data_IF_748442128214
#
_entry.id   IF_748442128214
#
_cell.length_a   1.000
_cell.length_b   1.000
_cell.length_c   1.000
_cell.angle_alpha   90.00
_cell.angle_beta   90.00
_cell.angle_gamma   90.00
#
_symmetry.space_group_name_H-M   'P 1'
#
loop_
_entity.id
_entity.type
_entity.pdbx_description
1 polymer ?
#
# COMPACT_ATOMS: atom_id res chain seq x y z
N UNK A 1 2.16 -29.63 -12.66
CA UNK A 1 3.61 -28.60 -13.41
C UNK A 1 4.51 -30.43 -13.16
N UNK A 2 4.26 -31.25 -12.60
CA UNK A 2 5.37 -32.54 -12.41
C UNK A 2 6.85 -32.43 -12.03
N UNK A 3 6.75 -31.40 -10.76
CA UNK A 3 8.16 -31.07 -10.26
C UNK A 3 7.69 -31.37 -8.43
N UNK A 4 9.20 -31.76 -8.05
CA UNK A 4 8.74 -31.99 -6.51
C UNK A 4 8.68 -30.58 -5.82
N UNK A 5 9.32 -29.84 -6.26
CA UNK A 5 9.40 -28.54 -5.44
C UNK A 5 8.95 -27.30 -6.96
N UNK A 6 8.27 -26.54 -6.37
CA UNK A 6 8.04 -25.38 -6.97
C UNK A 6 8.85 -23.81 -6.64
N UNK A 7 9.14 -23.19 -7.74
CA UNK A 7 9.51 -21.71 -6.81
C UNK A 7 8.53 -20.63 -7.16
N UNK A 8 8.22 -19.68 -5.89
CA UNK A 8 7.52 -18.88 -5.82
C UNK A 8 8.12 -17.31 -5.90
N UNK A 9 7.12 -16.41 -7.03
CA UNK A 9 7.38 -15.51 -6.75
C UNK A 9 5.96 -14.36 -7.23
N UNK A 10 5.91 -13.37 -5.82
CA UNK A 10 4.82 -12.94 -5.20
C UNK A 10 4.96 -11.41 -5.65
N UNK A 11 4.03 -10.81 -5.50
CA UNK A 11 4.08 -9.29 -4.69
C UNK A 11 2.78 -8.79 -3.96
N UNK A 12 2.69 -8.14 -3.21
CA UNK A 12 1.81 -7.49 -2.67
C UNK A 12 0.29 -8.63 -1.77
N UNK A 13 -0.85 -8.74 -2.11
CA UNK A 13 -1.44 -10.13 -1.63
C UNK A 13 -0.80 -11.21 -2.11
N UNK A 14 0.20 -11.14 -3.08
CA UNK A 14 1.02 -12.66 -3.18
C UNK A 14 1.89 -13.19 -2.70
N UNK A 15 2.27 -12.30 -1.71
CA UNK A 15 2.95 -12.47 -0.58
C UNK A 15 2.20 -12.84 0.53
N UNK A 16 1.34 -12.73 0.54
CA UNK A 16 0.14 -12.61 1.31
C UNK A 16 0.25 -14.48 1.12
N UNK A 17 -0.30 -15.22 0.24
CA UNK A 17 -0.99 -16.27 -0.53
C UNK A 17 0.87 -16.66 -0.60
N UNK A 18 1.81 -16.56 -0.84
CA UNK A 18 2.91 -17.57 -0.30
C UNK A 18 3.37 -17.46 1.11
N UNK A 19 3.58 -17.13 1.94
CA UNK A 19 3.36 -17.08 3.21
C UNK A 19 2.32 -18.26 3.71
N UNK A 20 0.89 -18.11 3.12
CA UNK A 20 0.54 -19.27 3.46
C UNK A 20 0.56 -20.86 2.78
N UNK A 21 1.49 -20.60 1.31
CA UNK A 21 1.71 -21.82 0.75
C UNK A 21 3.03 -22.16 1.79
N UNK A 22 3.65 -21.78 2.35
CA UNK A 22 5.35 -22.29 3.21
C UNK A 22 4.66 -22.26 4.14
N UNK A 23 3.59 -21.71 4.56
CA UNK A 23 3.47 -22.46 6.18
C UNK A 23 2.53 -24.04 5.93
N UNK A 24 1.74 -23.57 4.79
CA UNK A 24 1.01 -25.06 4.52
C UNK A 24 1.75 -26.68 3.95
N UNK A 25 2.77 -25.89 3.01
CA UNK A 25 3.83 -26.88 2.29
C UNK A 25 5.07 -26.83 2.06
N UNK A 26 5.88 -26.58 3.65
CA UNK A 26 7.48 -26.50 3.59
C UNK A 26 8.32 -26.80 2.78
N UNK A 27 7.94 -28.06 2.47
CA UNK A 27 9.09 -29.15 1.73
C UNK A 27 8.65 -29.10 0.54
N UNK A 28 7.67 -28.33 -0.39
CA UNK A 28 7.23 -27.84 -1.58
C UNK A 28 7.94 -27.01 -2.34
N UNK A 29 8.14 -26.02 -1.66
CA UNK A 29 8.86 -24.72 -2.04
C UNK A 29 10.61 -25.20 -2.25
N UNK A 30 10.69 -24.68 -3.51
CA UNK A 30 12.55 -24.31 -3.72
C UNK A 30 12.69 -23.10 -3.12
N UNK A 31 12.54 -22.22 -3.55
CA UNK A 31 13.44 -20.72 -3.42
C UNK A 31 11.84 -19.75 -3.27
N UNK A 32 11.58 -18.33 -2.73
CA UNK A 32 10.77 -17.59 -2.73
C UNK A 32 11.38 -16.04 -3.32
N UNK A 33 10.64 -15.23 -4.27
CA UNK A 33 11.08 -14.08 -4.23
C UNK A 33 9.87 -13.14 -4.23
N UNK A 34 9.52 -12.11 -3.21
CA UNK A 34 8.42 -11.61 -3.05
C UNK A 34 8.95 -10.26 -2.51
N UNK A 35 8.16 -9.32 -3.20
CA UNK A 35 8.15 -8.13 -3.14
C UNK A 35 7.15 -7.32 -2.48
N UNK A 36 7.28 -6.29 -1.86
CA UNK A 36 6.34 -5.11 -0.89
C UNK A 36 5.27 -6.37 -0.46
N UNK A 37 6.10 -6.53 0.88
CA UNK A 37 5.61 -7.84 1.55
C UNK A 37 4.17 -7.30 2.16
N UNK A 38 3.36 -8.07 2.52
CA UNK A 38 1.74 -8.54 3.01
C UNK A 38 1.94 -9.50 4.21
N UNK A 39 1.67 -9.77 5.34
CA UNK A 39 1.64 -10.62 6.35
C UNK A 39 0.52 -11.23 6.40
N UNK A 40 0.43 -12.25 7.18
CA UNK A 40 -1.15 -12.96 7.12
C UNK A 40 -1.71 -12.53 8.00
N UNK A 41 -1.60 -11.51 8.79
CA UNK A 41 -1.61 -10.41 9.93
C UNK A 41 -2.33 -8.81 9.26
N UNK A 42 -2.31 -8.63 8.23
CA UNK A 42 -1.55 -7.57 7.42
C UNK A 42 -2.69 -7.07 6.98
N UNK A 43 -4.06 -7.83 6.61
CA UNK A 43 -4.98 -6.98 5.79
C UNK A 43 -5.77 -5.94 5.70
N UNK A 44 -5.56 -5.83 6.85
CA UNK A 44 -5.76 -4.10 7.47
C UNK A 44 -4.67 -3.52 7.87
N UNK A 45 -4.02 -2.02 7.42
CA UNK A 45 -3.27 -1.83 7.49
C UNK A 45 -3.07 -0.27 8.66
N UNK A 46 -2.17 -0.45 9.56
CA UNK A 46 -1.85 0.16 10.46
C UNK A 46 -1.72 1.71 9.99
N UNK A 47 -2.94 2.50 10.16
CA UNK A 47 -2.70 4.01 10.28
C UNK A 47 -1.40 5.05 10.72
N UNK A 48 -0.99 4.41 11.78
CA UNK A 48 0.22 4.69 12.45
C UNK A 48 1.37 4.46 11.27
N UNK A 49 1.79 3.58 10.87
CA UNK A 49 2.65 3.31 9.28
C UNK A 49 2.27 4.29 8.16
N UNK A 50 1.31 4.41 7.55
CA UNK A 50 0.42 5.30 6.47
C UNK A 50 1.18 6.53 7.19
N UNK A 51 0.97 7.18 8.42
CA UNK A 51 1.38 8.48 8.59
C UNK A 51 2.95 8.02 8.69
N UNK A 52 3.61 7.53 8.98
CA UNK A 52 5.24 7.39 9.25
C UNK A 52 5.77 7.47 7.97
N UNK A 53 4.90 6.70 6.96
CA UNK A 53 4.90 6.88 5.35
C UNK A 53 4.75 8.56 4.92
N UNK A 54 3.72 9.07 5.20
CA UNK A 54 3.49 10.57 4.74
C UNK A 54 4.54 11.27 5.04
N UNK A 55 4.86 11.23 6.78
CA UNK A 55 5.81 11.99 6.67
C UNK A 55 7.51 11.90 6.30
N UNK A 56 7.90 10.74 5.56
CA UNK A 56 8.53 10.72 4.90
C UNK A 56 8.33 11.74 3.70
N UNK A 57 7.36 11.05 2.96
CA UNK A 57 7.06 12.18 1.65
C UNK A 57 7.05 13.56 1.64
N UNK A 58 6.90 13.88 3.01
CA UNK A 58 6.80 15.10 3.37
C UNK A 58 8.13 15.77 3.44
N UNK A 59 9.10 14.90 3.85
CA UNK A 59 10.76 14.92 4.21
C UNK A 59 11.13 15.51 2.81
N UNK A 60 10.89 14.78 1.74
CA UNK A 60 11.42 14.47 0.62
C UNK A 60 10.93 16.04 0.00
N UNK A 61 9.98 17.21 0.21
CA UNK A 61 9.62 17.97 -0.27
C UNK A 61 11.04 18.76 0.09
N UNK A 62 11.96 18.81 0.98
CA UNK A 62 13.03 19.77 1.19
C UNK A 62 14.02 19.80 0.44
N UNK A 63 13.59 18.65 -0.95
CA UNK A 63 14.72 18.88 -2.14
C UNK A 63 14.45 19.74 -2.95
N UNK A 64 13.36 20.46 -2.97
CA UNK A 64 12.61 21.64 -3.27
C UNK A 64 12.47 22.72 -2.65
N UNK A 65 12.99 23.74 -2.36
CA UNK A 65 12.86 24.89 -1.97
C UNK A 65 11.01 26.00 -2.52
N UNK A 66 10.85 25.53 -3.98
CA UNK A 66 9.26 26.43 -4.04
C UNK A 66 8.26 25.15 -3.26
N UNK A 67 8.69 23.74 -3.82
CA UNK A 67 7.64 23.18 -3.13
C UNK A 67 7.62 23.25 -1.39
N UNK A 68 8.99 23.64 -0.89
CA UNK A 68 8.49 23.49 0.64
C UNK A 68 8.02 24.95 0.73
N UNK A 69 8.40 25.44 0.66
CA UNK A 69 7.95 27.00 0.82
C UNK A 69 6.26 27.24 0.61
N UNK A 70 5.75 26.64 -0.61
CA UNK A 70 4.39 26.29 -0.55
C UNK A 70 3.73 25.44 0.38
N UNK A 71 4.62 23.99 0.57
CA UNK A 71 3.79 23.07 1.43
C UNK A 71 4.84 23.36 2.84
N UNK A 72 4.53 23.59 4.12
CA UNK A 72 5.50 23.61 4.75
C UNK A 72 4.74 22.12 5.79
N UNK A 73 3.87 22.14 5.29
CA UNK A 73 3.66 20.51 6.58
C UNK A 73 2.59 19.90 5.54
N UNK A 74 2.94 18.98 5.01
CA UNK A 74 1.79 18.29 3.94
C UNK A 74 0.61 17.50 4.75
N UNK A 75 1.48 16.38 5.56
CA UNK A 75 0.04 16.02 6.16
C UNK A 75 -1.04 16.81 6.96
N UNK A 76 -0.59 18.50 7.57
CA UNK A 76 -1.43 18.99 8.22
C UNK A 76 -1.98 20.25 7.05
N UNK A 77 -1.78 20.03 5.48
CA UNK A 77 -2.06 20.30 4.61
C UNK A 77 -3.14 19.69 4.38
N UNK A 78 -3.02 18.24 4.46
CA UNK A 78 -4.13 17.33 3.85
C UNK A 78 -5.37 17.05 5.01
N UNK A 79 -5.13 16.67 6.05
CA UNK A 79 -6.07 17.14 7.36
C UNK A 79 -7.17 18.29 7.18
N UNK A 80 -6.47 19.31 7.07
CA UNK A 80 -7.11 21.14 6.35
C UNK A 80 -8.04 20.90 5.51
N UNK A 81 -7.92 20.01 4.59
CA UNK A 81 -8.41 20.22 3.09
C UNK A 81 -9.25 19.12 3.55
N UNK A 82 -9.49 18.06 4.34
CA UNK A 82 -10.25 16.87 4.30
C UNK A 82 -11.46 17.31 5.29
N UNK A 83 -11.24 18.09 6.17
CA UNK A 83 -11.89 18.89 7.35
C UNK A 83 -12.49 19.18 6.73
N UNK A 84 -12.42 20.52 6.02
CA UNK A 84 -12.93 21.28 4.98
C UNK A 84 -14.41 20.75 4.05
N UNK A 85 -13.52 19.77 3.78
CA UNK A 85 -14.66 18.98 2.48
C UNK A 85 -15.54 18.21 3.49
N UNK A 86 -15.25 18.01 4.37
CA UNK A 86 -16.50 16.80 5.51
C UNK A 86 -17.32 18.14 5.79
N UNK A 87 -17.03 19.49 6.28
CA UNK A 87 -17.68 20.34 6.79
C UNK A 87 -18.75 20.53 5.96
N UNK A 88 -18.07 20.97 4.78
CA UNK A 88 -18.65 21.36 2.93
C UNK A 88 -18.50 20.93 1.97
N UNK A 89 -18.99 19.84 1.59
CA UNK A 89 -18.42 18.67 0.84
C UNK A 89 -18.90 19.28 -0.64
N UNK A 90 -17.82 19.48 -1.01
CA UNK A 90 -18.04 20.35 -2.94
C UNK A 90 -18.25 19.84 -4.06
N UNK A 91 -19.67 20.41 -4.59
CA UNK A 91 -20.02 20.15 -5.91
C UNK A 91 -18.81 19.69 -6.87
N UNK A 92 -18.75 18.44 -8.07
CA UNK A 92 -18.27 17.65 -8.80
C UNK A 92 -18.93 17.24 -10.19
N UNK A 93 -18.70 17.25 -10.65
CA UNK A 93 -19.00 16.49 -12.21
C UNK A 93 -17.77 15.43 -12.76
N UNK A 94 -18.19 14.17 -12.29
CA UNK A 94 -17.56 13.13 -12.46
C UNK A 94 -17.98 12.28 -13.79
N UNK A 95 -17.03 12.22 -14.78
CA UNK A 95 -17.34 11.96 -16.34
C UNK A 95 -16.81 10.50 -16.03
N UNK A 96 -17.54 9.58 -16.75
CA UNK A 96 -17.01 8.24 -17.23
C UNK A 96 -17.84 7.65 -18.07
N UNK A 97 -17.95 6.22 -18.62
CA UNK A 97 -18.14 5.54 -19.94
C UNK A 97 -19.71 5.74 -19.82
N UNK A 98 -20.10 5.87 -18.59
CA UNK A 98 -21.96 5.80 -18.79
C UNK A 98 -22.46 7.04 -18.68
N UNK A 99 -21.62 8.12 -18.77
CA UNK A 99 -21.65 9.87 -18.86
C UNK A 99 -21.52 10.17 -17.78
N UNK A 100 -21.81 11.83 -17.74
CA UNK A 100 -21.58 12.41 -16.55
C UNK A 100 -21.98 12.38 -15.23
N UNK A 101 -22.11 12.46 -14.20
CA UNK A 101 -23.06 12.61 -12.86
C UNK A 101 -22.17 13.56 -11.78
N UNK A 102 -23.19 14.27 -11.55
CA UNK A 102 -23.08 14.82 -10.62
C UNK A 102 -22.54 14.28 -8.72
N UNK A 103 -21.77 14.27 -8.37
CA UNK A 103 -21.61 14.05 -7.31
C UNK A 103 -21.15 15.56 -6.02
N UNK A 104 -21.27 15.06 -4.51
CA UNK A 104 -20.77 15.72 -3.27
C UNK A 104 -19.31 15.16 -2.82
N UNK A 105 -18.47 15.58 -2.91
CA UNK A 105 -17.24 15.60 -2.60
C UNK A 105 -16.65 15.39 -1.40
N UNK A 106 -17.14 15.06 -0.24
CA UNK A 106 -16.64 14.87 1.27
C UNK A 106 -14.98 14.07 1.50
N UNK A 107 -14.49 14.99 3.19
CA UNK A 107 -13.18 14.34 3.36
C UNK A 107 -13.04 13.25 3.23
N UNK A 108 -13.83 12.36 3.42
CA UNK A 108 -13.49 10.69 3.34
C UNK A 108 -13.40 10.14 1.70
N UNK A 109 -14.11 10.75 0.56
CA UNK A 109 -13.90 10.67 -0.52
C UNK A 109 -12.77 10.65 -1.46
N UNK A 110 -12.32 12.02 -0.22
CA UNK A 110 -10.70 13.02 -0.79
C UNK A 110 -9.55 11.88 0.03
N UNK A 111 -9.45 11.57 1.04
CA UNK A 111 -8.70 10.22 1.83
C UNK A 111 -8.74 9.15 1.00
N UNK A 112 -9.90 8.75 0.67
CA UNK A 112 -9.67 7.23 -0.54
C UNK A 112 -9.19 7.47 -1.47
N UNK A 113 -9.24 8.50 -2.18
CA UNK A 113 -8.72 8.89 -3.06
C UNK A 113 -7.13 9.03 -3.91
N UNK A 114 -6.74 10.07 -2.04
CA UNK A 114 -5.35 10.03 -1.85
C UNK A 114 -4.84 8.52 -1.43
N UNK A 115 -5.41 7.63 -1.01
CA UNK A 115 -5.01 6.19 -0.79
C UNK A 115 -4.82 5.32 -1.73
N UNK A 116 -5.45 5.64 -2.97
CA UNK A 116 -5.59 5.20 -3.91
C UNK A 116 -3.47 5.14 -5.19
N UNK A 117 -3.30 6.70 -4.56
CA UNK A 117 -2.29 7.89 -5.12
C UNK A 117 -0.52 7.24 -4.29
N UNK A 118 -0.99 6.42 -3.07
CA UNK A 118 0.43 5.93 -2.55
C UNK A 118 1.02 5.12 -2.84
N UNK A 119 0.36 4.16 -3.81
CA UNK A 119 1.68 3.04 -4.49
C UNK A 119 2.49 3.24 -4.77
N UNK A 120 2.68 4.54 -5.89
CA UNK A 120 3.82 4.68 -6.57
C UNK A 120 4.38 6.12 -6.79
N UNK A 121 5.62 6.61 -7.10
CA UNK A 121 5.82 7.85 -7.04
C UNK A 121 5.38 8.50 -8.28
N UNK A 122 5.30 8.49 -9.40
CA UNK A 122 4.22 8.85 -10.17
C UNK A 122 3.19 10.08 -9.76
N UNK A 123 2.02 8.76 -9.39
CA UNK A 123 0.92 9.26 -8.81
C UNK A 123 1.27 9.94 -7.58
N UNK A 124 1.87 9.69 -6.33
CA UNK A 124 2.65 9.97 -5.30
C UNK A 124 3.00 11.12 -5.36
N UNK A 125 3.90 12.03 -6.50
CA UNK A 125 4.16 12.88 -7.06
C UNK A 125 3.25 14.06 -6.90
N UNK A 126 1.80 13.57 -7.77
CA UNK A 126 0.39 14.43 -7.39
C UNK A 126 0.02 15.45 -6.51
N UNK A 127 0.15 14.39 -5.20
CA UNK A 127 -0.56 14.72 -3.99
C UNK A 127 -0.40 16.03 -3.65
N UNK A 128 0.74 16.63 -3.21
CA UNK A 128 1.26 17.84 -3.17
C UNK A 128 0.72 18.71 -3.90
N UNK A 129 0.45 19.22 -4.88
CA UNK A 129 -0.19 20.08 -6.50
C UNK A 129 -2.18 19.77 -5.54
N UNK A 130 -2.06 18.41 -5.96
CA UNK A 130 -3.46 18.26 -5.51
C UNK A 130 -3.97 19.18 -4.23
N UNK A 131 -3.58 18.35 -3.13
CA UNK A 131 -3.92 19.33 -2.50
C UNK A 131 -3.92 21.03 -1.94
N UNK A 132 -2.66 21.32 -2.61
CA UNK A 132 -2.53 22.80 -2.42
C UNK A 132 -3.91 23.32 -3.70
N UNK A 133 -3.69 22.95 -4.42
CA UNK A 133 -4.97 23.03 -5.83
C UNK A 133 -6.58 23.11 -4.71
N UNK A 134 -6.84 22.40 -3.98
CA UNK A 134 -7.84 21.98 -3.45
C UNK A 134 -8.18 23.41 -2.26
N UNK A 135 -6.78 23.26 -1.47
CA UNK A 135 -6.81 24.30 -0.32
C UNK A 135 -7.12 25.16 -0.82
N UNK A 136 -6.55 25.94 -1.94
CA UNK A 136 -7.01 27.13 -2.61
C UNK A 136 -8.45 27.11 -3.44
N UNK A 137 -9.07 26.27 -3.19
CA UNK A 137 -10.66 26.13 -3.73
C UNK A 137 -11.07 25.51 -4.91
N UNK A 138 -9.71 24.84 -5.72
CA UNK A 138 -10.24 24.55 -7.19
C UNK A 138 -10.59 23.16 -7.20
N UNK A 139 -11.24 22.95 -6.45
CA UNK A 139 -12.13 21.27 -6.45
C UNK A 139 -12.43 20.40 -7.44
N UNK A 140 -12.43 21.30 -8.79
CA UNK A 140 -12.61 20.67 -10.40
C UNK A 140 -10.92 20.11 -10.59
N UNK A 141 -9.52 20.29 -10.12
CA UNK A 141 -8.51 19.82 -9.90
C UNK A 141 -8.37 18.10 -9.74
N UNK A 142 -9.38 17.47 -8.91
CA UNK A 142 -9.82 16.46 -8.53
C UNK A 142 -10.34 15.52 -10.02
N UNK A 143 -11.10 16.07 -10.42
CA UNK A 143 -12.04 15.69 -11.51
C UNK A 143 -11.61 14.31 -12.34
N UNK A 144 -10.54 14.34 -12.66
CA UNK A 144 -10.07 13.70 -13.56
C UNK A 144 -9.80 12.40 -13.02
N UNK A 145 -9.07 12.37 -11.46
CA UNK A 145 -8.42 11.53 -10.77
C UNK A 145 -9.48 10.68 -9.85
N UNK A 146 -11.20 11.21 -9.92
CA UNK A 146 -11.95 10.45 -9.19
C UNK A 146 -12.70 9.25 -10.37
N UNK A 147 -12.64 7.87 -10.13
CA UNK A 147 -13.39 7.07 -10.56
C UNK A 147 -14.93 7.58 -10.42
N UNK A 148 -15.64 7.36 -11.46
CA UNK A 148 -16.78 6.98 -11.73
C UNK A 148 -17.62 6.41 -10.83
N UNK A 149 -18.74 7.04 -10.02
CA UNK A 149 -19.12 6.38 -9.35
C UNK A 149 -19.74 4.37 -9.29
N UNK A 150 -20.23 4.45 -10.47
CA UNK A 150 -20.71 2.98 -10.85
C UNK A 150 -19.79 1.95 -10.95
N UNK A 151 -17.98 2.39 -10.85
CA UNK A 151 -16.94 1.46 -10.40
C UNK A 151 -16.50 1.68 -9.29
N UNK A 152 -17.03 2.53 -8.07
CA UNK A 152 -16.31 2.92 -6.85
C UNK A 152 -16.28 1.68 -5.61
N UNK A 153 -18.07 1.24 -5.82
CA UNK A 153 -18.52 0.50 -4.78
C UNK A 153 -19.11 -0.68 -5.29
N UNK A 154 -18.22 -1.10 -6.13
CA UNK A 154 -18.32 -2.69 -6.99
C UNK A 154 -17.92 -3.40 -6.28
N UNK A 155 -18.72 -4.29 -5.53
CA UNK A 155 -18.22 -5.98 -5.17
C UNK A 155 -17.62 -7.05 -5.95
N UNK A 156 -16.36 -7.21 -6.43
CA UNK A 156 -15.96 -8.23 -7.18
C UNK A 156 -16.06 -9.80 -6.41
N UNK A 157 -16.92 -9.77 -5.09
CA UNK A 157 -16.97 -11.15 -4.61
C UNK A 157 -15.69 -11.64 -4.20
N UNK A 158 -14.78 -11.92 -4.89
CA UNK A 158 -13.42 -12.62 -4.90
C UNK A 158 -12.29 -12.11 -3.69
N UNK A 159 -11.76 -10.94 -4.29
CA UNK A 159 -10.76 -9.87 -3.28
C UNK A 159 -11.59 -9.64 -1.40
N UNK A 160 -12.82 -9.28 -1.75
CA UNK A 160 -13.84 -8.89 -0.50
C UNK A 160 -13.92 -10.74 0.04
N UNK A 161 -14.17 -11.34 -0.30
CA UNK A 161 -14.14 -12.75 0.76
C UNK A 161 -12.81 -13.28 1.09
N UNK A 162 -11.82 -12.94 -0.20
CA UNK A 162 -10.18 -13.31 0.56
C UNK A 162 -9.84 -12.27 1.73
N UNK A 163 -10.18 -11.18 1.63
CA UNK A 163 -9.84 -10.27 2.69
C UNK A 163 -10.76 -10.77 4.26
N UNK A 164 -11.94 -10.84 3.77
CA UNK A 164 -12.56 -11.31 5.05
C UNK A 164 -12.23 -12.92 5.87
N UNK A 165 -11.82 -13.20 4.96
CA UNK A 165 -11.23 -14.92 5.62
C UNK A 165 -10.11 -14.49 6.37
N UNK A 166 -8.98 -13.68 5.56
CA UNK A 166 -7.49 -13.93 6.12
C UNK A 166 -7.95 -12.72 7.30
N UNK A 167 -8.84 -11.42 6.69
CA UNK A 167 -9.10 -10.58 8.73
C UNK A 167 -7.87 -10.17 9.10
N UNK A 168 -8.01 -9.68 10.46
CA UNK A 168 -7.21 -9.51 11.20
C UNK A 168 -7.38 -9.59 12.50
N UNK A 169 -5.96 -10.00 13.25
CA UNK A 169 -6.12 -10.16 14.63
C UNK A 169 -6.82 -9.23 15.48
N UNK A 170 -7.72 -9.28 16.87
CA UNK A 170 -8.19 -8.77 17.44
C UNK A 170 -7.18 -7.63 17.95
N UNK A 171 -6.19 -8.22 18.49
CA UNK A 171 -4.88 -7.22 19.07
C UNK A 171 -4.64 -6.36 18.11
N UNK A 172 -4.26 -6.52 17.18
CA UNK A 172 -3.83 -5.30 15.94
C UNK A 172 -5.09 -4.68 15.09
N UNK A 173 -6.52 -5.20 15.22
CA UNK A 173 -7.28 -4.44 14.91
C UNK A 173 -7.94 -2.96 15.83
N UNK A 174 -7.60 -3.54 17.36
CA UNK A 174 -7.71 -2.65 18.59
C UNK A 174 -6.85 -1.55 18.20
N UNK A 175 -5.36 -1.94 17.45
CA UNK A 175 -4.02 -0.57 17.46
C UNK A 175 -5.06 0.09 15.91
N UNK A 176 -5.43 -0.87 15.31
CA UNK A 176 -5.98 0.07 14.15
C UNK A 176 -7.30 1.17 14.67
N UNK A 177 -7.60 0.43 15.16
CA UNK A 177 -9.47 1.87 15.47
C UNK A 177 -9.04 2.60 16.71
N UNK A 178 -7.94 2.68 17.48
CA UNK A 178 -7.01 3.47 18.21
C UNK A 178 -6.45 4.87 17.13
N UNK A 179 -5.59 3.86 16.12
CA UNK A 179 -4.61 4.73 15.57
C UNK A 179 -6.04 5.41 14.38
N UNK A 180 -6.79 5.46 13.70
CA UNK A 180 -7.20 5.87 12.51
C UNK A 180 -8.51 7.18 13.35
N UNK A 181 -8.25 7.34 14.21
CA UNK A 181 -8.86 8.62 15.10
C UNK A 181 -8.04 9.91 14.52
N UNK A 182 -6.67 9.72 14.12
CA UNK A 182 -5.84 10.91 14.44
C UNK A 182 -5.51 10.61 13.07
N UNK A 183 -5.22 9.38 12.46
CA UNK A 183 -4.35 9.74 10.90
C UNK A 183 -4.26 10.26 10.14
N UNK A 184 -4.17 10.67 8.88
CA UNK A 184 -4.06 11.80 7.85
C UNK A 184 -5.56 11.20 7.13
N UNK A 185 -5.02 9.52 6.34
CA UNK A 185 -6.18 9.33 5.77
C UNK A 185 -7.24 8.81 6.33
N UNK A 186 -7.07 8.80 7.88
CA UNK A 186 -8.25 8.20 8.83
C UNK A 186 -8.84 6.45 8.12
N UNK A 187 -9.55 6.45 8.46
CA UNK A 187 -10.48 5.18 7.95
C UNK A 187 -10.07 4.75 6.46
N UNK A 188 -10.59 6.04 5.75
CA UNK A 188 -10.37 5.66 4.35
C UNK A 188 -9.19 4.93 3.33
N UNK A 189 -8.71 4.60 4.53
CA UNK A 189 -7.34 4.20 3.27
C UNK A 189 -7.60 2.25 3.70
N UNK A 190 -8.42 2.13 4.32
CA UNK A 190 -8.77 0.39 4.53
C UNK A 190 -9.91 0.17 4.21
N UNK A 191 -10.50 1.18 3.98
CA UNK A 191 -12.08 0.44 3.23
C UNK A 191 -12.04 -0.26 2.02
N UNK A 192 -13.05 -1.21 1.70
CA UNK A 192 -14.03 -1.51 2.96
C UNK A 192 -13.28 -2.35 3.94
N UNK A 193 -12.11 -2.74 4.24
CA UNK A 193 -11.89 -3.37 5.62
C UNK A 193 -11.55 -2.64 6.61
N UNK A 194 -11.88 -2.65 8.15
CA UNK A 194 -12.65 -3.74 8.52
C UNK A 194 -14.17 -4.22 8.43
N UNK A 195 -14.92 -2.69 7.60
CA UNK A 195 -16.39 -2.70 7.75
C UNK A 195 -17.10 -4.02 7.04
N UNK A 196 -16.47 -4.68 6.39
CA UNK A 196 -17.13 -5.75 5.59
C UNK A 196 -16.95 -6.85 6.61
N UNK A 197 -16.15 -7.05 7.94
CA UNK A 197 -16.33 -7.67 8.58
C UNK A 197 -17.12 -8.68 9.29
N UNK A 198 -17.81 -9.97 9.15
CA UNK A 198 -18.97 -10.64 9.84
C UNK A 198 -19.87 -10.45 8.36
N UNK A 199 -20.23 -9.79 7.24
CA UNK A 199 -20.79 -9.74 6.24
C UNK A 199 -20.89 -11.13 5.52
N UNK A 200 -19.55 -11.90 5.85
CA UNK A 200 -19.91 -13.74 5.57
C UNK A 200 -20.27 -14.28 6.69
N UNK A 201 -21.14 -14.61 6.85
CA UNK A 201 -21.33 -15.49 8.36
C UNK A 201 -19.78 -16.75 8.73
N UNK A 202 -19.21 -17.26 9.46
CA UNK A 202 -18.59 -17.96 9.61
C UNK A 202 -17.26 -17.75 8.95
N UNK A 203 -16.61 -16.97 8.09
CA UNK A 203 -15.94 -17.07 7.24
C UNK A 203 -14.32 -16.52 8.01
N UNK A 204 -13.80 -17.33 8.54
CA UNK A 204 -12.84 -16.52 9.40
C UNK A 204 -11.48 -17.74 9.10
N UNK A 205 -10.69 -17.78 9.14
CA UNK A 205 -8.98 -18.62 8.46
C UNK A 205 -8.09 -18.40 10.03
N UNK A 206 -8.93 -17.44 10.72
CA UNK A 206 -8.53 -17.46 12.49
C UNK A 206 -6.92 -17.57 12.87
N UNK A 207 -7.04 -17.50 14.42
CA UNK A 207 -5.12 -16.82 15.08
C UNK A 207 -4.31 -17.88 14.18
N UNK A 208 -4.72 -19.57 13.85
CA UNK A 208 -3.47 -20.32 13.33
C UNK A 208 -3.19 -19.83 11.97
N UNK A 209 -3.61 -19.40 11.10
CA UNK A 209 -3.43 -18.77 9.60
C UNK A 209 -2.68 -17.64 10.42
N UNK A 210 -3.09 -16.53 10.92
CA UNK A 210 -2.35 -15.08 11.18
C UNK A 210 -1.16 -15.11 11.96
N UNK A 211 -1.09 -16.64 12.80
CA UNK A 211 0.55 -16.45 13.87
C UNK A 211 1.91 -16.53 12.86
N UNK A 212 2.86 -15.82 13.15
CA UNK A 212 3.94 -15.98 12.70
C UNK A 212 4.56 -17.28 12.21
N UNK A 213 5.51 -17.61 11.52
CA UNK A 213 6.02 -18.54 11.09
C UNK A 213 7.21 -18.73 10.66
N UNK A 214 8.27 -19.82 11.17
CA UNK A 214 10.03 -19.75 10.88
C UNK A 214 9.73 -20.47 9.54
N UNK A 215 10.49 -19.31 8.76
CA UNK A 215 11.18 -19.38 7.08
C UNK A 215 12.27 -19.60 7.08
N UNK A 216 12.80 -21.23 6.23
CA UNK A 216 14.12 -21.72 6.15
C UNK A 216 14.29 -21.69 4.64
N UNK A 217 13.30 -21.33 3.35
CA UNK A 217 13.00 -21.41 2.32
C UNK A 217 14.08 -20.77 2.11
N UNK A 218 15.26 -20.62 1.26
CA UNK A 218 15.94 -19.35 0.39
C UNK A 218 14.69 -18.60 0.04
N UNK A 219 15.33 -17.05 0.37
CA UNK A 219 14.07 -15.81 0.04
C UNK A 219 14.80 -14.71 -0.74
N UNK A 220 14.27 -13.95 -1.28
CA UNK A 220 15.17 -12.52 -2.12
C UNK A 220 14.04 -11.79 -1.70
N UNK A 221 13.79 -10.67 -0.92
CA UNK A 221 12.93 -9.88 -0.36
C UNK A 221 13.32 -8.48 -1.09
N UNK A 222 12.35 -8.07 -1.59
CA UNK A 222 12.82 -6.61 -2.23
C UNK A 222 11.39 -5.73 -1.99
N UNK A 223 11.98 -4.76 -1.55
CA UNK A 223 11.02 -3.74 -1.44
C UNK A 223 11.17 -2.06 -1.68
N UNK A 224 10.44 -1.50 -2.05
CA UNK A 224 10.61 0.29 -2.67
C UNK A 224 10.34 1.29 -1.41
N UNK A 225 11.58 1.83 -1.01
CA UNK A 225 11.09 2.59 0.24
C UNK A 225 10.24 3.85 0.57
N UNK A 226 9.25 4.08 -1.04
CA UNK A 226 8.32 5.09 -1.17
C UNK A 226 6.78 4.14 -1.64
N UNK A 227 6.95 2.76 -1.03
CA UNK A 227 5.72 1.86 -0.96
C UNK A 227 4.72 2.32 0.10
N UNK A 228 3.60 3.01 -0.19
CA UNK A 228 2.47 3.65 0.75
C UNK A 228 1.48 2.61 0.47
N UNK A 229 1.53 1.43 0.02
CA UNK A 229 0.78 0.39 0.41
C UNK A 229 1.03 -0.62 1.00
N UNK A 230 2.20 -1.14 1.35
CA UNK A 230 2.84 -2.08 2.14
C UNK A 230 4.20 -1.41 2.98
N UNK A 231 4.12 -0.39 4.25
CA UNK A 231 4.62 -0.19 4.69
C UNK A 231 5.89 -0.71 4.62
N UNK A 232 7.37 0.28 4.74
CA UNK A 232 8.46 -0.81 5.38
C UNK A 232 8.50 -1.48 6.20
N UNK A 233 7.64 -0.43 7.73
CA UNK A 233 7.63 -1.14 8.94
C UNK A 233 6.80 -2.26 8.97
N UNK A 234 5.68 -2.60 8.60
CA UNK A 234 4.77 -3.70 8.40
C UNK A 234 5.69 -5.07 7.68
N UNK A 235 6.40 -4.63 6.37
CA UNK A 235 7.41 -5.43 5.67
C UNK A 235 8.45 -5.71 6.61
N UNK A 236 8.65 -5.16 7.41
CA UNK A 236 10.25 -5.95 8.45
C UNK A 236 9.35 -6.54 9.91
N UNK A 237 8.04 -6.57 9.76
CA UNK A 237 7.12 -7.41 10.60
C UNK A 237 7.40 -9.25 10.23
N UNK A 238 7.28 -8.64 8.76
CA UNK A 238 6.96 -10.27 7.77
C UNK A 238 8.82 -10.54 7.20
N UNK A 239 9.92 -9.85 7.12
CA UNK A 239 10.80 -9.88 6.73
C UNK A 239 11.81 -11.15 8.48
N UNK A 240 11.55 -10.69 9.63
CA UNK A 240 11.60 -11.32 10.75
C UNK A 240 11.01 -12.66 10.88
N UNK A 241 10.72 -13.16 9.77
CA UNK A 241 10.04 -14.58 9.84
C UNK A 241 11.21 -15.45 8.77
N UNK A 242 11.76 -15.04 8.08
CA UNK A 242 12.90 -15.50 7.10
C UNK A 242 14.15 -15.58 7.78
N UNK A 243 14.66 -16.61 7.81
CA UNK A 243 16.33 -17.17 8.41
C UNK A 243 17.10 -17.21 7.30
N UNK A 244 16.52 -17.49 6.08
CA UNK A 244 17.93 -17.51 5.25
C UNK A 244 16.77 -16.76 3.81
N UNK A 245 17.72 -15.31 4.11
CA UNK A 245 16.94 -14.08 3.23
C UNK A 245 17.73 -13.24 2.56
N UNK A 246 18.02 -12.77 1.79
CA UNK A 246 18.58 -11.94 1.00
C UNK A 246 17.22 -10.18 0.95
N UNK A 247 18.06 -9.51 1.13
CA UNK A 247 17.30 -8.47 0.91
C UNK A 247 17.33 -7.35 0.04
N UNK A 248 16.69 -6.53 -1.11
CA UNK A 248 17.03 -5.66 -2.06
C UNK A 248 15.90 -4.21 -1.37
N UNK A 249 16.47 -3.23 -1.45
CA UNK A 249 16.17 -2.09 -1.00
C UNK A 249 16.01 -1.21 -2.15
N UNK A 250 14.74 -0.59 -3.09
CA UNK A 250 15.05 -0.13 -3.98
C UNK A 250 14.59 1.46 -3.42
N UNK A 251 15.26 2.32 -3.33
CA UNK A 251 15.22 3.66 -2.98
C UNK A 251 14.93 4.55 -3.77
N UNK A 252 13.69 5.41 -3.14
CA UNK A 252 12.38 5.99 -4.47
C UNK A 252 11.76 5.47 -5.02
N UNK A 253 11.72 3.86 -4.99
CA UNK A 253 10.98 2.87 -6.08
C UNK A 253 9.33 2.87 -4.78
N UNK A 254 8.44 2.44 -5.69
CA UNK A 254 7.38 2.45 -5.31
C UNK A 254 6.50 0.64 -4.83
N UNK A 255 5.62 0.21 -4.68
CA UNK A 255 4.96 -0.82 -4.45
C UNK A 255 5.20 -2.18 -5.42
N UNK A 256 5.85 -1.53 -6.91
CA UNK A 256 5.87 -1.83 -7.99
C UNK A 256 7.55 -2.39 -8.30
N UNK A 257 8.00 -2.62 -7.34
CA UNK A 257 9.36 -2.90 -7.28
C UNK A 257 9.98 -3.62 -8.02
N UNK A 258 9.70 -4.80 -8.92
CA UNK A 258 10.17 -5.59 -9.45
C UNK A 258 10.58 -5.42 -10.92
N UNK A 259 9.82 -4.10 -11.43
CA UNK A 259 10.36 -3.42 -12.61
C UNK A 259 10.29 -1.97 -12.24
N UNK A 260 10.94 -1.92 -11.48
CA UNK A 260 11.13 -0.66 -11.27
C UNK A 260 12.81 0.36 -10.91
N UNK A 261 13.62 -0.82 -11.26
CA UNK A 261 15.06 -0.43 -11.22
C UNK A 261 15.61 -1.87 -12.42
N UNK A 262 16.65 -1.55 -12.98
CA UNK A 262 16.95 -2.71 -13.93
C UNK A 262 17.77 -3.68 -13.23
N UNK A 263 18.50 -3.72 -12.32
CA UNK A 263 19.39 -4.46 -11.82
C UNK A 263 18.55 -5.84 -10.64
N UNK A 264 17.57 -5.10 -10.10
CA UNK A 264 16.26 -6.02 -9.96
C UNK A 264 16.34 -7.42 -10.44
N UNK A 265 15.72 -7.09 -12.26
CA UNK A 265 15.71 -8.17 -13.02
C UNK A 265 16.61 -9.24 -12.79
N UNK A 266 18.05 -8.55 -12.76
CA UNK A 266 19.44 -9.55 -13.13
C UNK A 266 19.43 -10.12 -11.47
N UNK A 267 19.51 -9.31 -10.29
CA UNK A 267 19.42 -10.23 -8.79
C UNK A 267 18.34 -11.38 -8.75
N UNK A 268 17.11 -11.21 -9.22
CA UNK A 268 16.02 -12.26 -9.57
C UNK A 268 16.28 -13.52 -10.50
N UNK A 269 16.81 -13.00 -11.89
CA UNK A 269 17.77 -14.23 -12.39
C UNK A 269 18.74 -15.15 -11.95
N UNK A 270 19.98 -14.41 -10.83
CA UNK A 270 20.58 -15.10 -10.24
C UNK A 270 20.10 -15.80 -9.18
N UNK A 271 19.05 -15.27 -8.46
CA UNK A 271 18.45 -15.79 -7.22
C UNK A 271 18.26 -17.23 -7.46
N UNK A 272 17.20 -17.35 -8.67
CA UNK A 272 16.59 -18.31 -9.29
C UNK A 272 17.74 -19.40 -9.99
N UNK A 273 18.49 -18.90 -9.97
CA UNK A 273 19.65 -19.84 -10.85
C UNK A 273 20.95 -20.27 -9.40
N UNK A 274 20.17 -20.10 -8.22
CA UNK A 274 20.86 -20.52 -6.91
C UNK A 274 22.10 -20.20 -7.01
N UNK A 275 22.24 -18.95 -7.68
CA UNK A 275 23.45 -17.89 -7.20
C UNK A 275 23.31 -17.06 -5.62
N UNK A 276 24.40 -16.76 -5.30
CA UNK A 276 24.30 -16.12 -3.73
C UNK A 276 23.80 -14.96 -4.20
N UNK A 277 22.85 -14.55 -3.57
CA UNK A 277 22.46 -12.83 -3.54
C UNK A 277 22.99 -12.37 -2.46
N UNK A 278 23.33 -11.22 -2.46
CA UNK A 278 23.65 -10.41 -0.67
C UNK A 278 22.94 -9.19 -0.59
N UNK A 279 22.80 -8.79 0.87
CA UNK A 279 21.39 -7.69 0.84
C UNK A 279 21.97 -6.19 -0.27
N UNK A 280 21.08 -5.93 -0.88
CA UNK A 280 21.36 -5.08 -1.36
C UNK A 280 20.51 -3.42 -1.71
N UNK A 281 21.16 -2.51 -1.51
CA UNK A 281 20.50 -1.13 -1.74
C UNK A 281 20.72 -0.51 -3.05
N UNK A 282 19.65 -0.22 -3.72
CA UNK A 282 19.72 0.00 -5.41
C UNK A 282 18.47 1.41 -5.44
N UNK A 283 19.27 2.28 -5.99
CA UNK A 283 18.30 3.84 -6.28
C UNK A 283 18.09 4.46 -7.23
N UNK A 284 16.44 4.78 -6.97
CA UNK A 284 16.27 5.29 -8.84
C UNK A 284 16.32 7.28 -7.91
N UNK A 285 16.52 8.25 -8.66
CA UNK A 285 15.78 9.65 -8.67
C UNK A 285 14.75 9.64 -7.83
N UNK A 286 15.07 10.70 -6.61
CA UNK A 286 14.23 10.99 -6.15
C UNK A 286 12.43 11.60 -6.89
N UNK A 287 11.75 11.44 -6.38
CA UNK A 287 10.58 12.05 -6.82
C UNK A 287 10.65 13.44 -6.81
N UNK A 288 10.03 14.44 -7.79
CA UNK A 288 9.61 15.85 -7.91
C UNK A 288 8.08 15.93 -7.94
N UNK A 289 8.21 16.78 -6.43
CA UNK A 289 6.85 17.70 -6.20
C UNK A 289 6.43 19.14 -7.18
N UNK A 290 5.94 18.95 -8.33
CA UNK A 290 5.47 20.15 -8.51
C UNK A 290 4.26 20.90 -7.87
N UNK A 291 4.70 22.36 -7.96
CA UNK A 291 3.30 23.36 -6.90
C UNK A 291 2.99 24.28 -8.32
N UNK A 292 3.20 23.83 -9.30
CA UNK A 292 2.73 24.66 -10.20
C UNK A 292 1.93 24.03 -11.23
#
# INVERSE_FOLDING_TARGET
LGVDKVNLWGISYGTHLALSILKRHPHSIGRVALASLEGQDQTVKRPARIDAFLNRVDRLLDNDPVARAAIPNLPALMRRVHERLEADPAPMTVTGPDGSVEIRLGGFGLQLAAGGMVANPPSLSMLPRLYLALDAGMTEALAPMMPHPSGLFGISGMPEAMDIASGTSPERLALVEAERTTAVLGDAFNFPMPHLLGAIPGIDLGPDFRAPIRIDTPALLVAGSLDGRTPLEEQAEVIAQFHNKAQVLVENAGHNVFEAHPDVQGLLVKFFNEEAVADTTLSLPPPTFPVS
#
